data_IF_221124054301
#
_entry.id   IF_221124054301
#
_cell.length_a   1.000
_cell.length_b   1.000
_cell.length_c   1.000
_cell.angle_alpha   90.00
_cell.angle_beta   90.00
_cell.angle_gamma   90.00
#
_symmetry.space_group_name_H-M   'P 1'
#
loop_
_entity.id
_entity.type
_entity.pdbx_description
1 polymer ?
#
# COMPACT_ATOMS: atom_id res chain seq x y z
N UNK A 1 -11.89 -23.01 -3.14
CA UNK A 1 -10.58 -23.58 -3.79
C UNK A 1 -9.94 -23.19 -2.74
N UNK A 2 -9.14 -24.34 -1.85
CA UNK A 2 -8.69 -23.57 -1.04
C UNK A 2 -7.01 -23.70 -2.03
N UNK A 3 -5.97 -23.04 -2.05
CA UNK A 3 -4.69 -22.73 -2.76
C UNK A 3 -5.16 -21.63 -3.48
N UNK A 4 -5.94 -20.99 -4.24
CA UNK A 4 -6.51 -20.24 -4.74
C UNK A 4 -5.95 -18.89 -5.03
N UNK A 5 -5.89 -18.14 -3.44
CA UNK A 5 -5.02 -17.02 -3.51
C UNK A 5 -3.48 -17.44 -3.37
N UNK A 6 -2.57 -18.22 -3.07
CA UNK A 6 -1.51 -18.60 -3.39
C UNK A 6 -0.84 -18.74 -5.28
N UNK A 7 -1.97 -19.47 -5.68
CA UNK A 7 -1.77 -19.00 -7.43
C UNK A 7 -2.11 -17.83 -7.90
N UNK A 8 -3.24 -16.73 -7.43
CA UNK A 8 -3.43 -15.67 -7.56
C UNK A 8 -1.94 -14.83 -7.48
N UNK A 9 -1.31 -14.65 -6.39
CA UNK A 9 -0.25 -14.11 -5.96
C UNK A 9 1.25 -14.55 -6.87
N UNK A 10 1.07 -15.72 -6.83
CA UNK A 10 2.41 -16.19 -8.03
C UNK A 10 2.13 -15.87 -9.17
N UNK A 11 0.67 -15.90 -9.48
CA UNK A 11 0.82 -15.17 -11.19
C UNK A 11 0.65 -13.89 -11.67
N UNK A 12 0.24 -13.22 -10.42
CA UNK A 12 0.20 -11.51 -10.74
C UNK A 12 1.13 -10.63 -10.52
N UNK A 13 1.87 -9.74 -11.08
CA UNK A 13 2.98 -9.37 -10.53
C UNK A 13 2.61 -8.17 -9.12
N UNK A 14 3.82 -8.10 -8.61
CA UNK A 14 3.90 -7.62 -7.64
C UNK A 14 3.25 -5.69 -7.54
N UNK A 15 3.34 -5.28 -8.83
CA UNK A 15 3.21 -3.92 -9.03
C UNK A 15 1.79 -3.69 -8.82
N UNK A 16 1.10 -4.97 -9.73
CA UNK A 16 -0.28 -5.15 -9.64
C UNK A 16 -1.56 -5.89 -8.51
N UNK A 17 -0.19 -5.98 -7.22
CA UNK A 17 -0.94 -6.65 -6.26
C UNK A 17 -0.83 -6.23 -4.77
N UNK A 18 0.37 -5.12 -5.24
CA UNK A 18 0.86 -4.89 -3.67
C UNK A 18 0.94 -3.58 -3.31
N UNK A 19 0.69 -2.62 -2.23
CA UNK A 19 0.71 -1.11 -2.40
C UNK A 19 0.27 -1.18 -0.59
N UNK A 20 1.29 -1.77 -0.02
CA UNK A 20 1.24 -1.58 1.32
C UNK A 20 0.89 -2.96 1.79
N UNK A 21 0.93 -3.17 3.19
CA UNK A 21 0.85 -4.73 4.15
C UNK A 21 -0.53 -4.28 4.43
N UNK A 22 -1.76 -3.48 4.47
CA UNK A 22 -3.02 -3.38 4.91
C UNK A 22 -3.77 -3.41 3.01
N UNK A 23 -4.25 -4.48 2.97
CA UNK A 23 -5.02 -4.30 1.79
C UNK A 23 -6.47 -5.08 2.46
N UNK A 24 -6.92 -4.09 3.11
CA UNK A 24 -8.25 -4.20 3.67
C UNK A 24 -9.51 -4.83 3.09
N UNK A 25 -10.36 -4.31 1.87
CA UNK A 25 -10.98 -4.06 1.08
C UNK A 25 -10.63 -4.48 -0.13
N UNK A 26 -11.46 -4.89 -1.28
CA UNK A 26 -10.88 -5.36 -2.52
C UNK A 26 -12.34 -3.91 -3.22
N UNK A 27 -12.00 -3.80 -4.28
CA UNK A 27 -12.44 -2.75 -4.97
C UNK A 27 -14.32 -2.96 -5.12
N UNK A 28 -14.71 -4.21 -5.60
CA UNK A 28 -15.94 -4.27 -5.30
C UNK A 28 -16.71 -4.48 -3.45
N UNK A 29 -15.54 -4.51 -2.79
CA UNK A 29 -16.19 -4.08 -1.74
C UNK A 29 -16.32 -3.06 -1.51
N UNK A 30 -15.50 -1.93 -1.77
CA UNK A 30 -15.40 -0.60 -1.45
C UNK A 30 -16.87 0.29 -1.94
N UNK A 31 -17.31 -0.07 -3.12
CA UNK A 31 -18.52 0.17 -4.33
C UNK A 31 -19.67 0.11 -2.92
N UNK A 32 -19.74 -1.34 -2.31
CA UNK A 32 -20.80 -1.85 -1.67
C UNK A 32 -20.46 -0.79 -0.45
N UNK A 33 -19.33 -0.79 0.23
CA UNK A 33 -19.66 0.11 1.62
C UNK A 33 -19.12 1.44 1.69
N UNK A 34 -18.66 1.91 0.54
CA UNK A 34 -18.23 3.52 0.89
C UNK A 34 -19.50 4.19 0.40
N UNK A 35 -20.23 5.32 1.32
CA UNK A 35 -20.94 6.30 0.91
C UNK A 35 -21.15 7.05 -0.39
N UNK A 36 -19.59 7.46 -1.11
CA UNK A 36 -18.99 8.04 -1.66
C UNK A 36 -18.06 7.31 -2.59
N UNK A 37 -18.50 5.96 -3.04
CA UNK A 37 -16.99 5.65 -4.11
C UNK A 37 -17.06 6.46 -5.24
N UNK A 38 -15.90 6.83 -5.83
CA UNK A 38 -15.04 7.29 -6.93
C UNK A 38 -14.50 6.63 -8.12
N UNK A 39 -15.00 5.67 -8.95
CA UNK A 39 -14.24 4.87 -10.21
C UNK A 39 -13.07 5.42 -10.66
N UNK A 40 -13.18 6.79 -10.46
CA UNK A 40 -12.00 7.12 -11.16
C UNK A 40 -10.85 6.96 -10.30
N UNK A 41 -11.10 6.75 -9.19
CA UNK A 41 -9.79 6.96 -8.30
C UNK A 41 -9.30 5.19 -7.81
N UNK A 42 -7.99 5.81 -8.79
CA UNK A 42 -7.69 4.07 -8.12
C UNK A 42 -6.53 4.06 -7.34
N UNK A 43 -5.75 2.87 -6.06
CA UNK A 43 -4.81 3.02 -5.65
C UNK A 43 -3.70 2.91 -6.33
N UNK A 44 -3.42 2.60 -7.76
CA UNK A 44 -3.06 2.38 -8.38
C UNK A 44 -1.70 3.79 -9.05
N UNK A 45 -3.11 4.72 -9.07
CA UNK A 45 -2.30 6.17 -9.51
C UNK A 45 -1.89 6.72 -8.23
N UNK A 46 -1.52 6.03 -7.54
CA UNK A 46 0.03 6.65 -6.60
C UNK A 46 1.07 5.67 -6.75
N UNK A 47 0.69 3.86 -6.61
CA UNK A 47 1.64 3.36 -6.53
C UNK A 47 2.47 2.86 -7.95
N UNK A 48 2.02 3.15 -9.31
CA UNK A 48 2.51 3.13 -10.11
C UNK A 48 3.99 4.17 -10.88
N UNK A 49 3.68 5.83 -10.74
CA UNK A 49 4.52 5.79 -10.27
C UNK A 49 5.98 6.08 -9.94
N UNK A 50 5.75 5.24 -8.59
CA UNK A 50 6.86 4.99 -7.71
C UNK A 50 7.36 3.61 -8.14
N UNK A 51 6.44 2.63 -8.67
CA UNK A 51 6.93 1.68 -8.95
C UNK A 51 7.92 1.88 -10.44
N UNK A 52 7.58 2.42 -11.14
CA UNK A 52 8.15 3.24 -12.32
C UNK A 52 9.91 3.98 -12.18
N UNK A 53 10.22 4.04 -10.88
CA UNK A 53 11.29 4.32 -10.28
C UNK A 53 12.06 2.88 -10.04
N UNK A 54 11.42 2.01 -9.96
CA UNK A 54 12.58 0.54 -9.60
C UNK A 54 12.11 -0.38 -10.34
N UNK A 55 11.76 -0.30 -11.61
CA UNK A 55 11.36 -1.24 -12.66
C UNK A 55 12.41 -2.68 -12.56
N UNK A 56 13.55 -2.25 -12.41
CA UNK A 56 14.42 -3.20 -12.38
C UNK A 56 14.94 -3.76 -11.37
N UNK A 57 14.22 -3.68 -10.23
CA UNK A 57 14.26 -3.92 -8.78
C UNK A 57 13.86 -5.41 -8.84
N UNK A 58 13.86 -6.34 -7.87
CA UNK A 58 13.82 -7.50 -7.48
C UNK A 58 12.18 -7.71 -6.55
N UNK A 59 11.56 -8.04 -6.56
CA UNK A 59 10.45 -8.12 -5.93
C UNK A 59 9.63 -7.80 -4.59
N UNK A 60 11.11 -8.15 -3.46
CA UNK A 60 10.97 -7.55 -2.27
C UNK A 60 11.68 -6.57 -1.94
N UNK A 61 12.86 -5.88 -3.06
CA UNK A 61 13.78 -4.37 -2.75
C UNK A 61 12.07 -3.37 -3.39
N UNK A 62 10.92 -4.15 -4.04
CA UNK A 62 9.61 -3.03 -4.45
C UNK A 62 8.44 -2.86 -3.63
N UNK A 63 8.45 -4.54 -2.99
CA UNK A 63 7.99 -4.25 -1.73
C UNK A 63 8.62 -3.16 -0.76
N UNK A 64 9.78 -3.12 -0.20
CA UNK A 64 10.10 -2.99 0.78
C UNK A 64 10.27 -0.99 0.13
N UNK A 65 10.60 -0.35 -0.84
CA UNK A 65 10.43 0.89 -1.54
C UNK A 65 8.89 1.29 -1.36
N UNK A 66 8.30 0.45 -1.58
CA UNK A 66 6.33 0.86 -1.72
C UNK A 66 5.87 1.05 -0.52
N UNK A 67 6.37 0.35 0.64
CA UNK A 67 6.21 0.81 1.94
C UNK A 67 7.11 1.53 2.55
N UNK A 68 8.04 2.24 2.07
CA UNK A 68 8.69 3.47 2.46
C UNK A 68 7.83 4.92 1.96
N UNK A 69 7.44 4.58 0.87
CA UNK A 69 6.69 6.19 0.43
C UNK A 69 5.40 5.96 0.53
N UNK A 70 4.72 4.90 0.70
CA UNK A 70 3.15 4.68 1.20
C UNK A 70 2.84 4.70 2.60
N UNK A 71 3.78 4.20 3.57
CA UNK A 71 3.54 3.95 5.24
C UNK A 71 4.28 4.55 6.08
N UNK A 72 5.24 4.46 5.50
CA UNK A 72 6.55 5.21 6.71
C UNK A 72 6.23 6.38 6.51
N UNK A 73 6.01 7.14 6.00
CA UNK A 73 5.96 8.97 6.01
C UNK A 73 4.50 9.38 6.52
N UNK A 74 3.71 8.50 6.27
CA UNK A 74 2.39 9.01 6.89
C UNK A 74 2.28 8.49 8.12
N UNK A 75 2.22 7.57 8.87
CA UNK A 75 2.44 6.17 10.18
C UNK A 75 3.26 6.95 10.78
N UNK A 76 4.54 5.83 10.61
CA UNK A 76 5.48 5.93 11.80
C UNK A 76 5.94 7.23 12.00
N UNK A 77 6.42 7.63 11.31
CA UNK A 77 7.43 9.06 11.56
C UNK A 77 6.09 9.75 12.27
N UNK A 78 5.12 10.21 11.69
CA UNK A 78 3.70 11.05 12.76
C UNK A 78 3.69 10.57 13.78
N UNK A 79 3.88 9.37 14.36
CA UNK A 79 3.37 9.05 15.72
C UNK A 79 4.53 8.80 16.44
N UNK A 80 6.20 8.86 15.75
CA UNK A 80 7.21 8.89 16.59
C UNK A 80 7.30 10.09 17.16
N UNK A 81 6.83 11.30 16.15
CA UNK A 81 7.03 12.92 16.32
C UNK A 81 6.06 13.17 17.38
N UNK A 82 4.83 12.58 16.97
CA UNK A 82 3.66 13.11 18.66
C UNK A 82 3.78 12.31 20.28
N UNK A 83 4.37 11.09 20.13
CA UNK A 83 5.49 10.39 20.99
C UNK A 83 6.15 11.58 21.60
N UNK A 84 7.17 12.26 20.69
CA UNK A 84 8.33 12.89 21.52
C UNK A 84 7.93 14.46 21.89
N UNK A 85 6.77 14.65 21.16
CA UNK A 85 6.07 15.91 21.67
C UNK A 85 5.60 16.11 22.73
N UNK A 86 4.66 14.81 23.31
CA UNK A 86 4.06 14.29 24.31
C UNK A 86 4.92 14.48 25.67
N UNK A 87 6.41 14.05 25.57
CA UNK A 87 7.27 13.81 26.25
C UNK A 87 8.21 14.83 26.65
N UNK A 88 8.47 15.80 25.56
CA UNK A 88 9.56 17.13 25.30
C UNK A 88 8.68 18.30 26.91
N UNK A 89 9.74 18.29 27.75
CA UNK A 89 9.10 19.26 28.44
C UNK A 89 9.43 20.72 27.74
N UNK A 90 8.30 21.16 26.87
CA UNK A 90 7.76 22.33 26.70
C UNK A 90 6.71 23.23 26.82
#
# INVERSE_FOLDING_TARGET
FKGKSFLERGCTPIEERYYGNAKIFREEEKVELMKYYNESVNYMDITKPLYNEIKDYDDVSKMQYIDMFTWLRGDILLKADKMTMANSLE
#
